data_IF_293183903009
#
_entry.id   IF_293183903009
#
_cell.length_a   1.000
_cell.length_b   1.000
_cell.length_c   1.000
_cell.angle_alpha   90.00
_cell.angle_beta   90.00
_cell.angle_gamma   90.00
#
_symmetry.space_group_name_H-M   'P 1'
#
loop_
_entity.id
_entity.type
_entity.pdbx_description
1 polymer ?
#
# COMPACT_ATOMS: atom_id res chain seq x y z
N UNK A 1 -10.28 -0.38 -15.05
CA UNK A 1 -9.07 0.14 -15.22
C UNK A 1 -8.46 -0.75 -15.18
N UNK A 2 -7.28 -0.85 -16.15
CA UNK A 2 -6.08 -1.80 -16.68
C UNK A 2 -5.20 -1.18 -15.22
N UNK A 3 -3.95 -2.21 -14.96
CA UNK A 3 -3.45 -2.02 -13.75
C UNK A 3 -2.14 -0.74 -13.97
N UNK A 4 -2.03 -0.90 -15.31
CA UNK A 4 -1.09 0.27 -16.12
C UNK A 4 -1.64 2.05 -15.38
N UNK A 5 -2.90 1.76 -15.78
CA UNK A 5 -3.48 2.77 -15.20
C UNK A 5 -3.70 3.22 -13.48
N UNK A 6 -3.81 2.16 -13.31
CA UNK A 6 -3.53 2.39 -11.83
C UNK A 6 -2.66 2.48 -11.29
N UNK A 7 -1.63 2.40 -11.44
CA UNK A 7 -0.18 2.41 -11.17
C UNK A 7 0.24 4.19 -11.57
N UNK A 8 -0.18 4.63 -12.69
CA UNK A 8 0.21 6.10 -12.68
C UNK A 8 -1.22 7.11 -12.24
N UNK A 9 -2.26 7.00 -12.31
CA UNK A 9 -3.60 7.82 -11.89
C UNK A 9 -3.46 7.79 -10.14
N UNK A 10 -2.81 6.18 -9.57
CA UNK A 10 -3.35 6.40 -8.37
C UNK A 10 -2.24 6.71 -7.49
N UNK A 11 -0.92 6.79 -7.93
CA UNK A 11 0.50 7.43 -7.92
C UNK A 11 0.06 8.29 -7.33
N UNK A 12 -0.42 9.27 -8.24
CA UNK A 12 -0.85 10.95 -8.68
C UNK A 12 -1.25 11.20 -7.42
N UNK A 13 -2.62 10.49 -7.27
CA UNK A 13 -3.91 10.42 -6.29
C UNK A 13 -3.53 10.46 -5.03
N UNK A 14 -2.70 9.47 -4.93
CA UNK A 14 -1.80 9.49 -3.07
C UNK A 14 -1.36 10.43 -2.86
N UNK A 15 -0.48 10.99 -3.94
CA UNK A 15 0.17 11.85 -3.18
C UNK A 15 -0.83 12.78 -3.31
N UNK A 16 -1.29 13.41 -4.42
CA UNK A 16 -2.42 14.83 -3.92
C UNK A 16 -3.00 14.61 -3.06
N UNK A 17 -3.98 13.33 -2.10
CA UNK A 17 -4.25 13.03 -0.97
C UNK A 17 -2.95 12.90 0.33
N UNK A 18 -2.01 12.72 0.05
CA UNK A 18 -0.95 12.55 0.98
C UNK A 18 -0.85 14.46 0.81
N UNK A 19 -0.54 15.24 0.43
CA UNK A 19 -0.69 16.57 -0.08
C UNK A 19 -1.22 17.37 1.03
N UNK A 20 -2.87 17.10 0.74
CA UNK A 20 -3.44 17.53 1.15
C UNK A 20 -3.37 17.02 3.03
N UNK A 21 -3.25 16.02 3.27
CA UNK A 21 -3.10 15.17 4.71
C UNK A 21 -2.15 16.00 5.68
N UNK A 22 -1.06 16.66 4.66
CA UNK A 22 0.08 17.43 5.24
C UNK A 22 -0.37 18.25 5.74
N UNK A 23 -1.52 19.57 5.33
CA UNK A 23 -1.91 20.42 5.72
C UNK A 23 -2.25 20.36 6.89
N UNK A 24 -2.95 19.25 7.07
CA UNK A 24 -3.98 19.01 8.45
C UNK A 24 -3.34 18.34 9.21
N UNK A 25 -1.95 17.63 9.61
CA UNK A 25 -0.67 17.46 9.90
C UNK A 25 -0.59 18.27 10.68
N UNK A 26 0.11 19.54 10.15
CA UNK A 26 0.71 20.50 10.53
C UNK A 26 -0.55 21.13 11.63
N UNK A 27 -1.54 21.39 11.13
CA UNK A 27 -2.57 22.38 11.78
C UNK A 27 -3.06 21.42 12.98
N UNK A 28 -2.56 20.21 13.19
CA UNK A 28 -2.68 18.97 14.05
C UNK A 28 -0.84 19.26 14.99
N UNK A 29 -0.13 20.02 15.14
CA UNK A 29 1.43 20.08 15.56
C UNK A 29 1.73 18.64 15.68
N UNK A 30 1.44 17.89 14.79
CA UNK A 30 2.54 16.81 15.08
C UNK A 30 3.65 16.56 14.64
N UNK A 31 4.29 17.72 14.53
CA UNK A 31 5.65 18.05 14.23
C UNK A 31 6.96 17.44 14.84
N UNK A 32 6.20 17.07 16.24
CA UNK A 32 7.31 16.64 17.01
C UNK A 32 8.08 15.14 16.51
N UNK A 33 6.83 14.53 16.13
CA UNK A 33 7.42 12.97 15.27
C UNK A 33 8.39 13.30 14.29
N UNK A 34 8.56 14.26 13.49
CA UNK A 34 9.61 14.84 12.55
C UNK A 34 9.38 14.03 11.35
N UNK A 35 10.38 13.04 10.80
CA UNK A 35 9.98 12.54 9.14
C UNK A 35 9.10 11.29 9.59
N UNK A 36 8.75 10.78 10.76
CA UNK A 36 7.96 9.81 10.88
C UNK A 36 6.48 9.83 10.79
N UNK A 37 6.38 11.22 11.21
CA UNK A 37 4.55 11.84 10.92
C UNK A 37 3.96 11.21 9.47
N UNK A 38 5.15 10.66 7.93
CA UNK A 38 4.97 10.10 7.21
C UNK A 38 4.06 9.48 7.28
N UNK A 39 4.36 8.10 7.99
CA UNK A 39 3.46 7.26 8.06
C UNK A 39 2.01 6.98 8.22
N UNK A 40 1.92 8.46 9.39
CA UNK A 40 0.38 8.76 9.55
C UNK A 40 -0.37 9.59 8.26
N UNK A 41 0.34 10.43 7.71
CA UNK A 41 -0.36 10.98 7.11
C UNK A 41 -0.28 10.55 5.01
N UNK A 42 0.38 9.71 4.75
CA UNK A 42 0.60 9.30 3.53
C UNK A 42 0.03 7.76 3.46
N UNK A 43 -0.43 7.37 4.39
CA UNK A 43 -0.54 5.51 4.47
C UNK A 43 -2.28 5.90 3.89
N UNK A 44 -3.27 6.98 4.80
CA UNK A 44 -4.18 6.60 4.36
C UNK A 44 -4.47 7.79 3.16
N UNK A 45 -3.79 8.35 2.38
CA UNK A 45 -3.71 9.20 1.13
C UNK A 45 -3.33 8.25 0.08
N UNK A 46 -3.03 7.12 0.40
CA UNK A 46 -2.13 5.85 -0.46
C UNK A 46 -3.71 5.50 -0.55
N UNK A 47 -4.60 4.89 0.61
CA UNK A 47 -5.44 4.23 0.59
C UNK A 47 -6.65 4.75 0.04
N UNK A 48 -7.10 6.20 0.09
CA UNK A 48 -8.00 6.98 -0.61
C UNK A 48 -7.94 6.52 -1.92
N UNK A 49 -6.46 7.03 -2.89
CA UNK A 49 -6.52 6.75 -4.16
C UNK A 49 -7.33 5.41 -4.88
N UNK A 50 -7.32 4.19 -4.05
CA UNK A 50 -8.31 3.72 -3.97
C UNK A 50 -9.99 2.81 -4.57
N UNK A 51 -10.50 4.35 -3.62
CA UNK A 51 -11.91 4.41 -3.88
C UNK A 51 -11.94 4.68 -5.58
N UNK A 52 -11.44 4.92 -6.63
CA UNK A 52 -11.98 4.79 -7.64
C UNK A 52 -12.28 3.25 -8.41
N UNK A 53 -11.85 2.20 -7.56
CA UNK A 53 -11.70 1.10 -7.99
C UNK A 53 -12.38 0.28 -7.07
N UNK A 54 -12.71 0.80 -5.63
CA UNK A 54 -13.43 -0.04 -4.85
C UNK A 54 -14.46 -0.91 -4.78
N UNK A 55 -15.77 -0.07 -5.83
CA UNK A 55 -16.79 -0.43 -5.67
C UNK A 55 -17.51 -1.08 -7.55
N UNK A 56 -15.97 -1.55 -7.91
CA UNK A 56 -16.25 -2.24 -9.28
C UNK A 56 -15.92 -3.48 -8.87
N UNK A 57 -17.54 -4.11 -9.02
CA UNK A 57 -17.94 -5.43 -8.66
C UNK A 57 -17.42 -6.91 -9.43
N UNK A 58 -16.65 -6.39 -10.57
CA UNK A 58 -15.95 -7.04 -11.03
C UNK A 58 -14.51 -7.76 -10.35
N UNK A 59 -13.90 -6.17 -9.39
CA UNK A 59 -12.85 -6.98 -8.57
C UNK A 59 -13.21 -7.34 -7.51
N UNK A 60 -13.82 -8.58 -7.06
CA UNK A 60 -13.92 -8.47 -5.78
C UNK A 60 -13.06 -9.28 -4.52
N UNK A 61 -12.16 -10.12 -5.41
CA UNK A 61 -10.93 -11.09 -4.90
C UNK A 61 -10.15 -10.69 -4.20
N UNK A 62 -9.82 -10.69 -3.13
CA UNK A 62 -8.75 -10.45 -2.33
C UNK A 62 -7.50 -10.02 -2.89
N UNK A 63 -6.65 -10.95 -3.83
CA UNK A 63 -6.28 -10.52 -5.15
C UNK A 63 -5.95 -9.14 -5.86
N UNK A 64 -7.10 -9.25 -5.90
CA UNK A 64 -7.60 -7.64 -6.90
C UNK A 64 -7.21 -6.50 -5.76
N UNK A 65 -7.62 -6.50 -4.43
CA UNK A 65 -7.26 -5.50 -3.55
C UNK A 65 -5.74 -5.57 -3.48
N UNK A 66 -4.98 -6.81 -3.20
CA UNK A 66 -3.31 -6.46 -3.49
C UNK A 66 -3.11 -5.93 -4.52
N UNK A 67 -3.52 -6.49 -5.66
CA UNK A 67 -2.76 -5.94 -6.96
C UNK A 67 -2.89 -4.29 -7.01
N UNK A 68 -4.18 -3.91 -7.02
CA UNK A 68 -4.49 -2.45 -7.02
C UNK A 68 -3.87 -1.83 -5.91
N UNK A 69 -3.53 -2.50 -4.78
CA UNK A 69 -2.61 -1.40 -3.64
C UNK A 69 -1.34 -1.54 -4.17
N UNK A 70 -0.78 -2.59 -4.83
CA UNK A 70 0.42 -2.67 -5.23
C UNK A 70 0.90 -1.82 -6.47
N UNK A 71 -0.30 -1.62 -7.26
CA UNK A 71 0.09 -0.69 -8.07
C UNK A 71 -0.08 1.00 -7.53
N UNK A 72 -0.66 1.16 -6.63
CA UNK A 72 -0.87 3.22 -6.00
C UNK A 72 0.28 2.72 -5.28
N UNK A 73 0.78 1.97 -4.76
CA UNK A 73 1.68 1.98 -3.63
C UNK A 73 3.13 2.38 -5.06
N UNK A 74 3.11 1.58 -5.82
CA UNK A 74 4.11 1.67 -6.86
C UNK A 74 4.07 3.31 -7.65
N UNK A 75 3.29 3.50 -8.25
CA UNK A 75 2.94 4.61 -8.35
C UNK A 75 3.26 6.00 -7.24
N UNK A 76 3.48 5.82 -6.11
CA UNK A 76 3.68 6.34 -5.15
C UNK A 76 4.87 6.79 -4.88
N UNK A 77 5.74 5.35 -4.76
CA UNK A 77 6.93 5.16 -5.05
C UNK A 77 7.61 5.81 -5.55
N UNK A 78 7.83 5.69 -6.78
CA UNK A 78 7.86 6.64 -7.90
C UNK A 78 7.89 7.61 -8.32
N UNK A 79 7.24 8.28 -7.61
CA UNK A 79 6.83 9.36 -8.19
C UNK A 79 7.57 10.85 -6.31
N UNK A 80 7.28 9.61 -5.70
CA UNK A 80 8.62 10.07 -4.21
C UNK A 80 9.45 10.41 -4.50
N UNK A 81 10.07 9.26 -5.00
CA UNK A 81 11.61 8.90 -5.14
C UNK A 81 11.71 10.03 -6.35
N UNK A 82 11.22 10.06 -7.63
CA UNK A 82 11.81 11.43 -8.43
C UNK A 82 11.44 12.84 -7.89
N UNK A 83 10.94 13.08 -6.98
CA UNK A 83 11.08 14.18 -5.83
C UNK A 83 12.36 14.16 -4.98
N UNK A 84 12.57 12.70 -4.36
CA UNK A 84 14.33 12.84 -4.19
C UNK A 84 15.54 12.99 -4.93
N UNK A 85 15.34 11.91 -6.11
CA UNK A 85 16.07 12.44 -7.25
C UNK A 85 16.38 13.79 -8.28
N UNK A 86 15.39 14.27 -8.17
CA UNK A 86 15.51 15.91 -8.46
C UNK A 86 16.15 16.50 -7.68
N UNK A 87 15.87 16.75 -6.31
CA UNK A 87 16.53 17.61 -5.33
C UNK A 87 18.17 17.54 -5.28
N UNK A 88 18.03 15.54 -5.23
CA UNK A 88 19.53 15.31 -5.04
C UNK A 88 20.07 16.03 -6.22
N UNK A 89 19.97 15.45 -7.43
CA UNK A 89 20.54 16.14 -9.01
C UNK A 89 20.34 17.83 -8.77
N UNK A 90 20.06 18.33 -8.17
CA UNK A 90 20.35 19.90 -7.79
C UNK A 90 21.63 20.54 -7.32
N UNK A 91 21.95 19.46 -6.76
CA UNK A 91 23.10 19.78 -5.76
C UNK A 91 24.24 18.97 -6.27
N UNK A 92 24.20 17.30 -7.17
CA UNK A 92 24.88 16.60 -7.67
C UNK A 92 24.43 15.14 -8.74
N UNK A 93 24.48 15.23 -9.50
CA UNK A 93 24.06 14.01 -10.64
C UNK A 93 24.14 12.36 -9.92
N UNK A 94 25.66 12.28 -9.47
CA UNK A 94 25.99 11.07 -8.72
C UNK A 94 25.29 10.71 -7.49
N UNK A 95 24.87 12.10 -6.85
CA UNK A 95 23.80 11.53 -5.42
C UNK A 95 22.40 11.18 -6.18
N UNK A 96 22.41 11.99 -7.51
CA UNK A 96 20.38 10.93 -7.96
C UNK A 96 20.78 10.00 -8.14
N UNK A 97 21.91 9.29 -8.77
CA UNK A 97 21.76 8.45 -9.18
C UNK A 97 21.86 7.39 -8.34
N UNK A 98 22.52 7.50 -7.14
CA UNK A 98 22.56 6.64 -5.57
C UNK A 98 21.35 6.66 -5.09
N UNK A 99 20.37 7.72 -5.27
CA UNK A 99 18.89 7.66 -4.60
C UNK A 99 18.07 6.96 -5.75
N UNK A 100 17.92 7.06 -6.81
CA UNK A 100 17.83 6.21 -7.96
C UNK A 100 17.74 5.22 -7.09
N UNK A 101 18.85 4.55 -7.59
CA UNK A 101 18.90 3.03 -7.42
C UNK A 101 18.85 2.40 -5.81
N UNK A 102 19.22 3.27 -4.84
CA UNK A 102 18.86 2.68 -3.43
C UNK A 102 17.07 2.91 -3.41
N UNK A 103 16.53 3.23 -3.96
CA UNK A 103 14.86 4.16 -3.52
C UNK A 103 14.25 2.23 -4.31
N UNK A 104 15.06 2.48 -5.79
CA UNK A 104 14.69 1.72 -6.66
C UNK A 104 14.94 -0.10 -6.02
N UNK A 105 15.87 -0.18 -5.28
CA UNK A 105 15.71 -1.62 -4.77
C UNK A 105 15.06 -1.43 -3.36
N UNK A 106 14.96 -0.67 -2.67
CA UNK A 106 14.06 -0.76 -1.26
C UNK A 106 12.35 -0.69 -1.45
N UNK A 107 12.08 -0.24 -2.98
CA UNK A 107 10.79 -0.03 -3.01
C UNK A 107 9.75 -1.01 -2.86
N UNK A 108 10.29 -2.35 -3.12
CA UNK A 108 9.55 -3.70 -2.78
C UNK A 108 8.87 -4.23 -1.52
N UNK A 109 9.85 -3.25 -0.75
CA UNK A 109 10.12 -3.56 1.19
C UNK A 109 9.46 -2.26 1.47
N UNK A 110 8.94 -1.51 0.94
CA UNK A 110 8.42 -0.33 1.47
C UNK A 110 6.84 -0.43 1.38
N UNK A 111 6.48 1.29 0.25
CA UNK A 111 5.05 1.92 0.20
C UNK A 111 4.20 0.48 -0.52
N UNK A 112 5.06 -0.26 -1.37
CA UNK A 112 4.40 -0.95 -2.18
C UNK A 112 3.85 -2.18 -1.65
N UNK A 113 4.43 -3.04 -0.54
CA UNK A 113 3.68 -4.07 -0.08
C UNK A 113 2.62 -3.64 1.38
N UNK A 114 2.92 -2.29 1.70
CA UNK A 114 2.49 -1.77 2.82
C UNK A 114 0.86 -1.15 2.31
N UNK A 115 0.75 -0.69 1.26
CA UNK A 115 -0.20 -0.27 0.27
C UNK A 115 -0.68 -1.59 -0.07
N UNK A 116 -0.43 -2.44 -0.57
CA UNK A 116 -0.65 -3.71 -0.96
C UNK A 116 -1.73 -5.14 -0.19
N UNK A 117 -1.09 -5.33 1.23
CA UNK A 117 -1.56 -5.28 2.17
C UNK A 117 -2.41 -5.02 2.88
N UNK A 118 -2.51 -3.44 3.10
CA UNK A 118 -3.79 -2.76 3.52
C UNK A 118 -5.16 -2.80 2.26
N UNK A 119 -5.08 -2.64 1.29
CA UNK A 119 -5.61 -2.93 0.08
C UNK A 119 -6.24 -4.14 0.26
N UNK A 120 -5.38 -5.51 0.43
CA UNK A 120 -5.99 -7.16 0.49
C UNK A 120 -6.57 -6.83 1.45
N UNK A 121 -6.87 -6.42 2.55
CA UNK A 121 -7.32 -6.66 3.82
C UNK A 121 -9.06 -6.38 3.89
N UNK A 122 -8.87 -4.73 3.00
CA UNK A 122 -9.70 -4.15 2.84
C UNK A 122 -11.12 -5.07 1.78
N UNK A 123 -10.34 -5.28 1.02
CA UNK A 123 -11.36 -6.05 -0.11
C UNK A 123 -11.28 -7.71 0.29
N UNK A 124 -10.83 -8.08 1.48
CA UNK A 124 -11.08 -9.28 1.98
C UNK A 124 -12.47 -9.29 2.96
N UNK A 125 -12.27 -8.04 3.93
CA UNK A 125 -13.60 -7.87 4.57
C UNK A 125 -15.03 -7.05 3.87
N UNK A 126 -14.57 -6.23 2.85
CA UNK A 126 -15.62 -6.27 1.72
C UNK A 126 -16.43 -7.02 1.01
N UNK A 127 -15.58 -8.36 0.28
CA UNK A 127 -15.83 -9.27 -0.45
C UNK A 127 -16.49 -9.12 -1.44
N UNK A 128 -17.64 -9.37 -2.03
CA UNK A 128 -18.64 -8.78 -2.81
C UNK A 128 -19.28 -7.70 -2.59
N UNK A 129 -19.67 -6.83 -1.35
CA UNK A 129 -20.56 -6.03 -0.95
C UNK A 129 -19.91 -4.95 -2.10
N UNK A 130 -20.81 -3.73 -1.87
CA UNK A 130 -20.46 -2.42 -2.05
C UNK A 130 -19.33 -2.07 -0.78
N UNK A 131 -18.31 -1.25 -0.99
CA UNK A 131 -17.57 -0.21 -0.41
C UNK A 131 -18.75 0.35 1.18
N UNK A 132 -18.49 0.46 2.26
CA UNK A 132 -19.38 1.01 3.17
C UNK A 132 -17.36 1.68 4.33
N UNK A 133 -18.00 2.69 5.04
CA UNK A 133 -17.16 3.51 5.45
C UNK A 133 -16.91 2.36 6.87
N UNK A 134 -18.19 2.03 7.42
CA UNK A 134 -17.87 0.69 8.53
C UNK A 134 -17.02 0.10 8.24
N UNK A 135 -16.33 -0.22 7.52
CA UNK A 135 -15.76 -1.37 6.98
C UNK A 135 -13.95 -1.27 7.73
N UNK A 136 -13.92 0.35 7.36
CA UNK A 136 -13.08 0.62 7.78
C UNK A 136 -12.32 0.89 9.42
N UNK A 137 -13.49 0.43 10.24
CA UNK A 137 -13.54 0.64 11.58
C UNK A 137 -13.67 -1.16 12.11
N UNK A 138 -13.32 -2.04 10.86
CA UNK A 138 -13.04 -3.24 11.37
C UNK A 138 -11.87 -3.39 12.08
N UNK A 139 -11.69 -4.60 12.79
CA UNK A 139 -10.30 -4.28 13.61
C UNK A 139 -9.55 -5.50 12.90
N UNK A 140 -10.15 -6.23 11.95
CA UNK A 140 -8.94 -6.77 11.05
C UNK A 140 -8.07 -5.76 9.89
N UNK A 141 -9.76 -4.85 9.53
CA UNK A 141 -9.00 -3.89 8.89
C UNK A 141 -7.54 -2.74 9.42
N UNK A 142 -8.02 -2.68 11.02
CA UNK A 142 -7.10 -1.68 11.42
C UNK A 142 -6.27 -2.13 12.05
N UNK A 143 -5.51 -3.08 12.42
CA UNK A 143 -4.04 -4.05 12.22
C UNK A 143 -3.85 -3.79 11.09
N UNK A 144 -4.48 -4.75 10.36
CA UNK A 144 -3.20 -4.31 9.27
C UNK A 144 -2.60 -2.79 8.78
N UNK A 145 -3.76 -2.08 8.70
CA UNK A 145 -3.69 -0.74 8.22
C UNK A 145 -2.25 -0.11 9.32
N UNK A 146 -2.29 -0.35 10.78
CA UNK A 146 -2.05 0.12 11.20
C UNK A 146 -0.79 -0.46 11.42
N UNK A 147 -0.31 -1.56 11.41
CA UNK A 147 0.94 -2.02 11.07
C UNK A 147 1.68 -1.43 9.87
N UNK A 148 1.07 -1.00 8.65
CA UNK A 148 1.47 -0.46 7.56
C UNK A 148 1.88 0.96 7.99
N UNK A 149 1.07 1.78 8.70
CA UNK A 149 1.46 2.98 9.25
C UNK A 149 3.01 2.72 10.32
N UNK A 150 2.84 1.99 11.27
CA UNK A 150 4.06 1.48 12.50
C UNK A 150 5.12 1.16 11.52
N UNK A 151 4.89 0.23 10.42
CA UNK A 151 6.46 0.00 9.87
C UNK A 151 6.98 0.96 8.86
N UNK A 152 5.93 2.15 8.48
CA UNK A 152 6.31 3.17 7.47
C UNK A 152 6.65 4.52 8.37
N UNK A 153 6.26 4.51 9.86
CA UNK A 153 6.93 5.58 10.76
C UNK A 153 8.54 4.94 11.47
N UNK A 154 8.68 3.75 11.05
CA UNK A 154 9.51 2.99 11.68
C UNK A 154 10.92 3.04 10.82
N UNK A 155 10.62 3.24 9.09
CA UNK A 155 11.04 3.34 8.30
C UNK A 155 11.47 4.66 8.10
N UNK A 156 10.54 6.13 8.69
CA UNK A 156 11.62 7.25 8.40
C UNK A 156 12.28 7.64 10.04
N UNK A 157 12.09 6.74 10.81
CA UNK A 157 12.63 6.91 12.10
C UNK A 157 13.98 7.49 12.09
N UNK A 158 14.93 7.74 12.70
CA UNK A 158 16.14 7.89 12.84
C UNK A 158 16.99 7.04 13.44
N UNK A 159 16.49 5.66 13.53
CA UNK A 159 17.17 4.52 14.23
C UNK A 159 17.75 4.18 12.75
N UNK A 160 19.41 3.69 13.26
CA UNK A 160 19.72 3.47 12.32
C UNK A 160 20.33 1.71 12.35
N UNK A 161 20.37 1.12 11.89
CA UNK A 161 20.78 -0.69 11.94
C UNK A 161 21.84 -0.86 10.38
N UNK A 162 22.93 -1.13 10.82
CA UNK A 162 23.99 -1.79 9.77
C UNK A 162 23.59 -2.36 8.73
N UNK A 163 24.06 -2.00 7.44
CA UNK A 163 23.70 -3.45 6.24
C UNK A 163 22.40 -2.81 5.86
N UNK A 164 21.49 -1.80 5.81
CA UNK A 164 20.10 -2.07 5.43
C UNK A 164 19.11 -2.83 6.40
N UNK A 165 19.54 -3.08 7.31
CA UNK A 165 18.79 -4.06 8.22
C UNK A 165 17.25 -3.87 8.58
N UNK A 166 17.38 -2.84 9.15
CA UNK A 166 16.15 -2.14 9.24
C UNK A 166 14.96 -2.30 8.42
N UNK A 167 15.52 -1.78 6.75
CA UNK A 167 14.95 -1.60 5.75
C UNK A 167 13.92 -3.13 5.39
N UNK A 168 15.20 -4.07 6.09
CA UNK A 168 14.93 -5.57 5.35
C UNK A 168 14.02 -6.53 6.48
N UNK A 169 14.23 -5.68 8.05
CA UNK A 169 13.26 -6.37 8.87
C UNK A 169 12.05 -5.85 8.57
N UNK A 170 11.59 -4.32 8.36
CA UNK A 170 10.33 -4.01 8.29
C UNK A 170 9.95 -4.53 7.18
N UNK A 171 10.25 -4.83 6.13
CA UNK A 171 9.95 -4.78 4.57
C UNK A 171 9.22 -6.37 4.79
N UNK A 172 10.14 -7.29 5.60
CA UNK A 172 10.19 -8.77 5.76
C UNK A 172 8.91 -8.89 6.79
N UNK A 173 8.38 -8.07 7.52
CA UNK A 173 7.02 -8.11 8.66
C UNK A 173 6.02 -8.05 7.48
N UNK A 174 6.03 -6.92 6.56
CA UNK A 174 5.27 -6.74 5.80
C UNK A 174 4.83 -7.47 4.40
N UNK A 175 5.88 -8.34 3.86
CA UNK A 175 6.03 -9.33 3.23
C UNK A 175 5.05 -10.70 3.72
N UNK A 176 5.62 -11.30 5.09
CA UNK A 176 5.07 -11.62 5.71
C UNK A 176 3.27 -11.46 5.93
N UNK A 177 3.10 -10.53 6.02
CA UNK A 177 1.06 -10.19 6.24
C UNK A 177 0.75 -10.26 4.39
N UNK A 178 1.49 -9.86 3.50
CA UNK A 178 1.06 -9.94 1.93
C UNK A 178 1.11 -11.13 1.37
N UNK A 179 2.05 -12.06 1.89
CA UNK A 179 2.19 -13.71 1.67
C UNK A 179 0.99 -14.24 2.36
N UNK A 180 0.45 -14.28 3.68
CA UNK A 180 -0.85 -14.43 4.43
C UNK A 180 -1.97 -14.01 3.86
N UNK A 181 -2.09 -12.78 2.88
CA UNK A 181 -3.20 -12.03 1.90
C UNK A 181 -3.56 -12.64 0.75
N UNK A 182 -2.27 -13.13 0.04
CA UNK A 182 -2.32 -13.84 -1.10
C UNK A 182 -2.57 -15.40 -1.08
N UNK A 183 -2.13 -16.40 0.13
CA UNK A 183 -2.62 -17.91 0.28
C UNK A 183 -4.13 -17.31 0.85
N UNK A 184 -4.74 -16.44 1.46
CA UNK A 184 -6.16 -16.34 1.67
C UNK A 184 -6.92 -16.00 0.40
N UNK A 185 -6.00 -15.35 -0.96
CA UNK A 185 -6.62 -15.33 -2.18
C UNK A 185 -6.70 -16.13 -2.85
N UNK A 186 -5.65 -17.03 -2.84
CA UNK A 186 -6.11 -18.26 -3.71
C UNK A 186 -6.40 -19.26 -2.73
N UNK A 187 -6.76 -19.38 -1.75
CA UNK A 187 -8.20 -20.44 -1.22
C UNK A 187 -9.05 -19.85 -1.55
N UNK A 188 -9.58 -18.45 -1.36
CA UNK A 188 -10.90 -18.03 -1.76
C UNK A 188 -11.09 -18.43 -3.21
N UNK A 189 -10.26 -18.29 -4.27
CA UNK A 189 -10.34 -18.46 -6.01
C UNK A 189 -10.59 -20.06 -5.73
N UNK A 190 -10.05 -20.77 -4.84
CA UNK A 190 -10.27 -22.18 -5.17
C UNK A 190 -11.60 -23.14 -4.40
N UNK A 191 -12.01 -22.29 -3.86
CA UNK A 191 -13.01 -22.74 -2.74
C UNK A 191 -14.45 -22.47 -3.68
N UNK A 192 -14.40 -21.48 -4.57
CA UNK A 192 -15.42 -20.86 -5.67
C UNK A 192 -15.54 -21.31 -6.60
N UNK A 193 -14.41 -22.03 -7.27
CA UNK A 193 -14.19 -23.01 -8.38
C UNK A 193 -14.46 -24.40 -8.09
N UNK A 194 -15.04 -25.07 -5.90
CA UNK A 194 -15.00 -26.26 -6.25
C UNK A 194 -16.62 -26.10 -5.91
N UNK A 195 -16.98 -24.88 -5.65
CA UNK A 195 -18.41 -25.13 -5.11
C UNK A 195 -19.35 -24.41 -6.58
N UNK A 196 -18.89 -23.55 -8.05
CA UNK A 196 -18.87 -24.22 -9.48
C UNK A 196 -19.38 -25.44 -9.83
N UNK A 197 -18.40 -26.18 -9.42
CA UNK A 197 -18.52 -27.65 -9.96
C UNK A 197 -18.93 -28.38 -9.40
N UNK A 198 -19.60 -28.16 -7.90
CA UNK A 198 -20.55 -29.38 -7.36
C UNK A 198 -21.77 -28.76 -7.26
N UNK A 199 -22.14 -27.18 -8.42
CA UNK A 199 -23.01 -26.99 -8.74
C UNK A 199 -23.42 -27.64 -10.07
N UNK A 200 -22.88 -27.62 -10.79
CA UNK A 200 -22.75 -28.71 -12.01
C UNK A 200 -22.97 -29.93 -12.09
N UNK A 201 -22.57 -30.42 -11.54
CA UNK A 201 -22.81 -32.06 -10.91
C UNK A 201 -24.19 -32.15 -10.12
N UNK A 202 -24.88 -31.15 -9.40
CA UNK A 202 -25.69 -31.33 -8.59
C UNK A 202 -26.99 -30.92 -10.18
N UNK A 203 -26.67 -30.67 -11.45
CA UNK A 203 -27.86 -29.91 -11.95
C UNK A 203 -27.84 -30.69 -13.41
N UNK A 204 -26.84 -31.85 -13.22
CA UNK A 204 -26.77 -32.71 -14.48
C UNK A 204 -27.39 -34.02 -13.83
#
# INVERSE_FOLDING_TARGET
MPVNSSTFFGGVLSLLFSLLLWKVSFSLSLDWLGASVAGIVEEPGKLMALFLVVNITKYRYILNGLLFGAAVGTGFATFESAGYALRAALADTDLMLDVILIRGILAPFSHIIWTSMSAGILWKIKGAKKFEVSMLKDARFLKVFGTAIVLHMAWNSPIEIPFYGKYLILGSIGWIVTLGLIQSGLKQLKEEKLNILKHERLNM
#
